data_IF_587563228799
#
_entry.id   IF_587563228799
#
_cell.length_a   1.000
_cell.length_b   1.000
_cell.length_c   1.000
_cell.angle_alpha   90.00
_cell.angle_beta   90.00
_cell.angle_gamma   90.00
#
_symmetry.space_group_name_H-M   'P 1'
#
loop_
_entity.id
_entity.type
_entity.pdbx_description
1 polymer ?
#
# COMPACT_ATOMS: atom_id res chain seq x y z
N UNK A 1 -1.41 -6.71 6.59
CA UNK A 1 -2.96 -7.06 6.91
C UNK A 1 -3.55 -6.75 5.50
N UNK A 2 -3.67 -6.03 5.06
CA UNK A 2 -4.16 -5.70 3.57
C UNK A 2 -3.60 -6.69 2.19
N UNK A 3 -2.21 -7.09 2.39
CA UNK A 3 -2.07 -7.97 1.26
C UNK A 3 -1.10 -8.90 1.88
N UNK A 4 -0.95 -9.58 2.56
CA UNK A 4 -0.24 -10.42 3.52
C UNK A 4 1.78 -10.18 2.49
N UNK A 5 1.47 -8.51 2.84
CA UNK A 5 2.59 -8.43 2.26
C UNK A 5 3.07 -8.48 0.78
N UNK A 6 2.37 -8.91 -0.03
CA UNK A 6 2.64 -9.46 -1.54
C UNK A 6 2.28 -8.19 -2.45
N UNK A 7 3.23 -7.30 -3.14
CA UNK A 7 3.38 -6.61 -3.43
C UNK A 7 2.30 -5.92 -4.87
N UNK A 8 1.90 -7.84 -5.72
CA UNK A 8 0.89 -7.54 -6.42
C UNK A 8 -0.09 -8.39 -6.14
N UNK A 9 -0.72 -8.61 -4.75
CA UNK A 9 -2.37 -8.48 -4.68
C UNK A 9 -3.20 -7.49 -5.08
N UNK A 10 -4.07 -8.24 -6.22
CA UNK A 10 -5.48 -7.79 -6.11
C UNK A 10 -6.55 -7.82 -5.76
N UNK A 11 -7.49 -7.16 -5.21
CA UNK A 11 -8.48 -7.66 -4.41
C UNK A 11 -9.68 -7.51 -6.03
N UNK A 12 -11.10 -8.29 -5.88
CA UNK A 12 -12.20 -8.55 -6.72
C UNK A 12 -12.43 -7.58 -6.37
N UNK A 13 -12.71 -5.99 -5.81
CA UNK A 13 -12.86 -4.77 -5.58
C UNK A 13 -11.86 -3.84 -6.52
N UNK A 14 -10.63 -4.15 -6.97
CA UNK A 14 -9.70 -3.17 -7.50
C UNK A 14 -8.61 -2.91 -6.60
N UNK A 15 -8.49 -3.17 -5.41
CA UNK A 15 -7.37 -2.42 -4.88
C UNK A 15 -6.25 -3.45 -5.01
N UNK A 16 -4.91 -2.71 -5.14
CA UNK A 16 -3.99 -3.41 -5.45
C UNK A 16 -2.56 -2.53 -4.66
N UNK A 17 -1.74 -4.29 -4.48
CA UNK A 17 -0.27 -3.81 -3.89
C UNK A 17 -0.28 -3.88 -2.82
N UNK A 18 0.83 -3.88 -1.91
CA UNK A 18 0.80 -3.86 -0.22
C UNK A 18 0.23 -3.04 -0.28
N UNK A 19 -0.41 -1.79 0.03
CA UNK A 19 -1.65 -1.17 0.82
C UNK A 19 -2.71 -1.09 0.08
N UNK A 20 -3.48 -2.17 -0.85
CA UNK A 20 -4.84 -2.05 -1.39
C UNK A 20 -5.60 -1.04 -1.47
N UNK A 21 -4.48 -0.03 -1.83
CA UNK A 21 -5.06 1.03 -2.69
C UNK A 21 -6.27 0.56 -3.79
N UNK A 22 -7.43 1.24 -3.42
CA UNK A 22 -8.58 1.74 -4.62
C UNK A 22 -8.04 2.60 -5.34
N UNK A 23 -8.17 2.97 -6.76
CA UNK A 23 -7.60 3.18 -7.92
C UNK A 23 -8.41 5.22 -7.72
N UNK A 24 -9.15 5.53 -7.04
CA UNK A 24 -9.72 6.87 -6.74
C UNK A 24 -8.66 6.84 -5.68
N UNK A 25 -9.06 6.75 -4.11
CA UNK A 25 -8.10 6.95 -3.08
C UNK A 25 -6.62 6.94 -3.36
N UNK A 26 -6.26 6.02 -4.14
CA UNK A 26 -4.66 6.51 -5.01
C UNK A 26 -4.53 7.39 -5.49
N UNK A 27 -5.04 7.78 -6.19
CA UNK A 27 -5.05 9.36 -6.59
C UNK A 27 -5.35 10.56 -5.71
N UNK A 28 -5.72 10.31 -5.33
CA UNK A 28 -6.79 11.37 -4.18
C UNK A 28 -4.59 11.53 -2.87
N UNK A 29 -4.25 10.62 -3.10
CA UNK A 29 -3.30 10.35 -2.07
C UNK A 29 -1.71 10.17 -3.01
N UNK A 30 -2.29 11.22 -4.17
CA UNK A 30 -1.10 11.48 -4.99
C UNK A 30 -0.13 10.30 -5.83
N UNK A 31 -0.48 9.24 -6.03
CA UNK A 31 -0.09 7.89 -6.55
C UNK A 31 -0.34 8.06 -8.27
N UNK A 32 0.04 7.98 -9.29
CA UNK A 32 0.16 8.26 -10.82
C UNK A 32 -0.50 6.52 -10.89
N UNK A 33 -2.07 6.54 -11.75
CA UNK A 33 -2.52 5.39 -12.23
C UNK A 33 -3.25 5.53 -13.36
N UNK A 34 -2.49 5.33 -14.07
CA UNK A 34 -3.03 5.04 -15.95
C UNK A 34 -2.99 4.12 -16.10
N UNK A 35 -2.64 3.70 -17.53
CA UNK A 35 -2.44 2.60 -17.91
C UNK A 35 -1.23 2.40 -18.68
N UNK A 36 -0.23 3.13 -18.62
CA UNK A 36 1.61 2.71 -18.54
C UNK A 36 1.72 2.36 -17.32
N UNK A 37 1.24 3.68 -16.09
CA UNK A 37 1.82 3.40 -14.86
C UNK A 37 0.85 3.36 -14.09
N UNK A 38 1.29 2.40 -12.65
CA UNK A 38 0.40 2.19 -11.97
C UNK A 38 1.29 2.16 -10.22
N UNK A 39 1.24 3.45 -9.96
CA UNK A 39 2.01 3.69 -8.25
C UNK A 39 1.48 2.88 -7.18
N UNK A 40 0.41 2.34 -7.42
CA UNK A 40 -0.06 1.52 -6.19
C UNK A 40 0.86 0.18 -6.21
N UNK A 41 1.72 -0.18 -6.87
CA UNK A 41 2.43 -1.12 -6.84
C UNK A 41 3.92 -1.04 -7.11
N UNK A 42 4.08 0.60 -6.35
CA UNK A 42 5.53 1.00 -5.98
C UNK A 42 5.24 0.92 -4.51
N UNK A 43 6.02 0.39 -4.12
CA UNK A 43 6.38 0.25 -2.26
C UNK A 43 6.34 1.49 -1.89
N UNK A 44 7.86 2.07 -1.84
CA UNK A 44 8.03 3.58 -1.32
C UNK A 44 7.16 4.45 -1.33
N UNK A 45 6.99 4.87 -2.58
CA UNK A 45 5.16 5.67 -3.35
C UNK A 45 4.29 5.21 -2.60
N UNK A 46 3.64 4.19 -2.87
CA UNK A 46 2.42 3.55 -2.05
C UNK A 46 2.30 3.57 -0.33
N UNK A 47 3.72 3.55 0.36
CA UNK A 47 4.08 4.10 1.59
C UNK A 47 3.81 4.90 2.36
N UNK A 48 4.28 5.78 1.12
CA UNK A 48 4.01 7.29 1.60
C UNK A 48 2.94 8.03 1.74
N UNK A 49 2.03 7.28 0.63
CA UNK A 49 0.93 7.57 0.16
C UNK A 49 -0.02 7.15 1.55
N UNK A 50 -0.26 5.97 2.00
CA UNK A 50 -0.81 5.19 2.77
C UNK A 50 -0.23 6.39 4.13
N UNK A 51 0.55 6.70 4.45
CA UNK A 51 1.27 7.43 5.49
C UNK A 51 0.59 8.56 5.47
N UNK A 52 0.21 9.28 4.56
CA UNK A 52 -0.18 10.61 4.20
C UNK A 52 -1.90 10.35 4.75
N UNK A 53 -2.34 9.20 4.01
CA UNK A 53 -3.54 8.82 4.28
C UNK A 53 -4.32 8.75 6.19
N UNK A 54 -3.34 8.10 6.77
CA UNK A 54 -3.38 7.63 8.02
C UNK A 54 -2.97 9.11 8.96
N UNK A 55 -2.19 9.85 8.17
CA UNK A 55 -1.79 11.06 9.39
C UNK A 55 -2.97 11.90 8.83
N UNK A 56 -3.71 12.03 7.94
CA UNK A 56 -5.07 13.25 7.38
C UNK A 56 -6.47 12.39 8.23
N UNK A 57 -6.21 11.16 8.60
CA UNK A 57 -7.16 10.26 9.11
C UNK A 57 -7.05 10.94 10.65
N UNK A 58 -5.52 10.53 11.31
CA UNK A 58 -5.79 11.06 12.66
C UNK A 58 -6.21 12.26 13.18
N UNK A 59 -5.25 13.22 11.96
CA UNK A 59 -5.73 14.81 12.60
C UNK A 59 -6.97 15.08 12.28
N UNK A 60 -8.15 14.29 11.79
CA UNK A 60 -9.47 14.22 11.02
C UNK A 60 -10.05 13.86 12.98
N UNK A 61 -9.61 12.13 13.09
CA UNK A 61 -10.43 11.51 14.00
C UNK A 61 -9.80 12.00 15.32
N UNK A 62 -8.88 12.38 15.70
CA UNK A 62 -7.83 12.54 17.20
C UNK A 62 -6.93 11.32 17.75
N UNK A 63 -7.50 9.93 16.75
CA UNK A 63 -7.23 8.68 17.39
C UNK A 63 -6.55 7.43 16.51
N UNK A 64 -5.54 6.85 16.69
CA UNK A 64 -4.80 6.25 15.54
C UNK A 64 -5.75 4.98 15.65
N UNK A 65 -6.68 4.83 16.31
CA UNK A 65 -7.59 3.17 16.56
C UNK A 65 -8.62 3.74 15.27
N UNK A 66 -9.26 5.13 15.29
CA UNK A 66 -10.04 5.11 14.10
C UNK A 66 -9.16 5.71 12.76
N UNK A 67 -8.30 5.84 12.81
CA UNK A 67 -7.40 6.28 12.04
C UNK A 67 -7.51 4.95 10.91
N UNK A 68 -7.06 4.02 11.39
CA UNK A 68 -7.07 2.54 11.09
C UNK A 68 -7.81 1.69 10.64
N UNK A 69 -9.74 2.26 11.10
CA UNK A 69 -10.53 2.12 10.93
C UNK A 69 -11.09 2.85 9.67
N UNK A 70 -10.76 3.78 9.94
CA UNK A 70 -11.22 4.62 8.67
C UNK A 70 -9.97 4.27 7.30
N UNK A 71 -8.84 4.00 7.23
CA UNK A 71 -8.47 3.26 6.51
C UNK A 71 -8.80 2.16 5.86
N UNK A 72 -9.48 1.05 6.57
CA UNK A 72 -9.90 -0.40 6.46
C UNK A 72 -11.49 0.16 5.48
N UNK A 73 -11.89 1.03 6.31
CA UNK A 73 -13.48 0.96 5.87
C UNK A 73 -13.70 2.14 5.29
N UNK A 74 -13.03 3.42 5.46
CA UNK A 74 -12.74 4.43 4.54
C UNK A 74 -13.68 6.07 5.28
N UNK A 75 -12.54 7.09 5.86
CA UNK A 75 -12.86 7.84 6.28
C UNK A 75 -14.57 8.86 6.24
N UNK A 76 -15.37 8.36 5.39
CA UNK A 76 -16.82 9.04 5.65
C UNK A 76 -17.55 7.97 6.09
N UNK A 77 -17.83 6.83 6.23
CA UNK A 77 -17.85 5.76 6.61
C UNK A 77 -18.25 5.93 8.16
N UNK A 78 -16.48 5.97 8.94
CA UNK A 78 -16.52 6.25 10.14
C UNK A 78 -16.77 7.07 10.77
N UNK A 79 -16.82 8.68 10.11
CA UNK A 79 -17.71 9.64 10.55
C UNK A 79 -19.31 9.76 10.46
N UNK A 80 -19.84 8.75 9.58
CA UNK A 80 -21.28 9.13 9.72
C UNK A 80 -21.88 7.70 10.74
N UNK A 81 -20.79 6.09 11.35
CA UNK A 81 -21.21 5.84 12.61
C UNK A 81 -20.54 6.71 13.54
N UNK A 82 -20.11 7.32 14.21
CA UNK A 82 -19.94 8.52 15.22
C UNK A 82 -20.91 8.90 15.23
N UNK A 83 -21.36 9.79 14.26
CA UNK A 83 -22.65 10.45 14.04
C UNK A 83 -23.66 10.26 14.82
N UNK A 84 -24.09 8.94 13.99
CA UNK A 84 -25.06 8.27 14.67
C UNK A 84 -25.13 7.67 15.37
N UNK A 85 -24.27 6.97 15.87
CA UNK A 85 -24.04 6.19 17.25
C UNK A 85 -23.47 6.88 18.62
N UNK A 86 -23.48 8.42 18.32
CA UNK A 86 -22.93 9.73 19.03
C UNK A 86 -21.76 9.52 20.14
N UNK A 87 -20.85 8.72 19.35
CA UNK A 87 -19.41 7.89 20.09
C UNK A 87 -18.24 8.31 19.06
N UNK A 88 -17.21 8.35 19.88
CA UNK A 88 -15.57 8.48 19.77
C UNK A 88 -14.85 7.66 19.86
N UNK A 89 -14.71 6.69 20.65
CA UNK A 89 -14.31 6.11 20.38
C UNK A 89 -14.76 4.39 20.10
N UNK A 90 -13.07 4.29 19.18
CA UNK A 90 -13.37 2.89 18.65
C UNK A 90 -14.27 1.72 18.80
N UNK A 91 -13.53 1.37 20.45
CA UNK A 91 -14.17 0.07 20.76
C UNK A 91 -15.55 0.17 21.13
N UNK A 92 -16.16 1.19 21.24
CA UNK A 92 -17.89 0.97 21.51
C UNK A 92 -18.74 1.71 20.43
N UNK A 93 -17.68 1.59 19.15
CA UNK A 93 -18.89 1.51 17.81
C UNK A 93 -18.95 0.67 17.16
N UNK A 94 -20.20 -0.15 17.09
CA UNK A 94 -20.68 -0.86 16.31
C UNK A 94 -20.24 -0.68 14.71
N UNK A 95 -19.39 -1.60 14.55
CA UNK A 95 -18.91 -1.88 13.15
C UNK A 95 -19.19 -3.14 12.40
N UNK A 96 -19.03 -2.51 11.24
CA UNK A 96 -18.87 -4.51 10.43
C UNK A 96 -17.87 -5.03 10.16
N UNK A 97 -17.89 -6.52 11.22
CA UNK A 97 -16.82 -7.31 11.34
C UNK A 97 -15.62 -7.23 10.96
N UNK A 98 -15.43 -7.12 9.86
CA UNK A 98 -14.13 -6.67 9.48
C UNK A 98 -13.50 -5.69 10.35
N UNK A 99 -13.86 -4.50 10.56
CA UNK A 99 -14.10 -3.23 10.78
C UNK A 99 -13.64 -3.07 12.16
N UNK A 100 -14.95 -3.94 12.93
CA UNK A 100 -14.35 -4.29 14.31
C UNK A 100 -12.89 -4.98 15.00
N UNK A 101 -12.56 -6.11 14.25
CA UNK A 101 -11.32 -6.75 13.89
C UNK A 101 -10.33 -5.86 13.59
N UNK A 102 -10.46 -5.52 12.63
CA UNK A 102 -9.35 -4.98 12.14
C UNK A 102 -7.77 -4.14 12.81
N UNK A 103 -8.40 -3.40 14.09
CA UNK A 103 -7.16 -3.01 14.89
C UNK A 103 -6.85 -4.19 15.82
N UNK A 104 -7.66 -5.30 16.01
CA UNK A 104 -6.98 -6.29 17.08
C UNK A 104 -6.22 -7.11 16.17
N UNK A 105 -5.86 -7.20 14.83
CA UNK A 105 -5.59 -8.15 13.78
C UNK A 105 -4.30 -7.43 13.63
N UNK A 106 -4.52 -6.02 13.67
CA UNK A 106 -2.99 -5.06 13.85
C UNK A 106 -2.00 -5.35 14.83
N UNK A 107 -2.92 -5.62 16.01
CA UNK A 107 -1.90 -5.76 17.31
C UNK A 107 -1.67 -7.00 17.88
N UNK A 108 -2.11 -7.97 17.03
CA UNK A 108 -1.92 -9.47 17.18
C UNK A 108 -0.75 -9.77 16.32
N UNK A 109 -0.83 -9.13 15.03
CA UNK A 109 0.30 -9.22 14.35
C UNK A 109 1.86 -8.85 14.62
N UNK A 110 1.42 -7.05 15.15
CA UNK A 110 2.52 -6.73 15.92
C UNK A 110 3.19 -6.95 17.39
N UNK A 111 2.40 -7.92 18.15
CA UNK A 111 2.68 -8.21 19.19
C UNK A 111 3.62 -10.05 18.39
N UNK A 112 3.04 -10.82 17.59
CA UNK A 112 4.04 -12.16 16.89
C UNK A 112 5.18 -11.64 16.54
N UNK A 113 4.87 -10.49 15.73
CA UNK A 113 6.59 -10.22 15.27
C UNK A 113 7.75 -9.69 16.19
N UNK A 114 6.90 -8.49 17.88
CA UNK A 114 8.02 -8.42 18.58
C UNK A 114 8.62 -9.47 19.13
N UNK A 115 7.50 -10.54 19.42
CA UNK A 115 7.95 -11.62 20.25
C UNK A 115 7.60 -12.62 19.71
N UNK A 116 8.56 -13.76 18.45
CA UNK A 116 7.83 -14.47 17.58
C UNK A 116 8.31 -15.88 18.02
N UNK A 117 9.16 -15.91 19.35
CA UNK A 117 9.50 -17.04 20.10
C UNK A 117 8.74 -17.07 20.87
N UNK A 118 7.67 -16.44 21.61
CA UNK A 118 6.27 -16.65 22.31
C UNK A 118 5.18 -17.90 21.74
N UNK A 119 5.57 -17.75 20.15
CA UNK A 119 4.79 -18.14 19.32
C UNK A 119 4.88 -19.50 18.51
N UNK A 120 6.38 -19.87 19.15
CA UNK A 120 7.14 -21.08 18.44
C UNK A 120 7.49 -20.64 17.01
N UNK A 121 7.50 -19.18 16.70
CA UNK A 121 8.27 -19.40 15.30
C UNK A 121 9.83 -18.93 15.29
N UNK A 122 11.08 -19.67 14.78
CA UNK A 122 12.02 -19.56 14.70
C UNK A 122 12.72 -18.85 13.18
N UNK A 123 12.76 -17.54 13.94
CA UNK A 123 13.58 -16.74 12.72
C UNK A 123 15.51 -16.50 12.66
N UNK A 124 15.45 -17.96 11.55
CA UNK A 124 17.05 -18.44 11.48
C UNK A 124 17.55 -17.80 9.87
N UNK A 125 17.19 -16.58 9.56
CA UNK A 125 17.66 -16.67 8.29
C UNK A 125 16.54 -15.01 7.87
N UNK A 126 17.68 -13.73 7.82
CA UNK A 126 16.92 -12.55 7.91
C UNK A 126 17.55 -12.05 6.04
N UNK A 127 16.53 -12.24 5.71
CA UNK A 127 16.80 -11.46 4.04
C UNK A 127 17.07 -10.33 4.17
N UNK A 128 18.24 -9.91 3.04
CA UNK A 128 18.71 -8.76 2.75
C UNK A 128 17.87 -8.31 1.38
N UNK A 129 17.89 -7.42 1.60
CA UNK A 129 17.42 -6.87 -0.56
C UNK A 129 18.61 -6.59 -1.43
N UNK A 130 18.35 -7.08 -2.35
CA UNK A 130 19.16 -7.13 -3.29
C UNK A 130 19.54 -5.08 -3.81
N UNK A 131 20.63 -5.18 -4.19
CA UNK A 131 21.50 -3.44 -4.13
C UNK A 131 20.95 -2.95 -5.26
N UNK A 132 20.26 -2.13 -5.63
CA UNK A 132 19.56 -1.73 -6.37
C UNK A 132 20.10 -0.09 -7.06
N UNK A 133 20.44 0.42 -8.23
CA UNK A 133 20.56 1.58 -8.48
C UNK A 133 19.13 2.28 -9.44
N UNK A 134 18.81 3.54 -8.99
CA UNK A 134 18.14 4.52 -9.35
C UNK A 134 18.40 5.19 -10.84
N UNK A 135 18.15 5.10 -11.55
CA UNK A 135 18.09 5.48 -13.00
C UNK A 135 16.54 6.47 -13.32
N UNK A 136 16.92 7.74 -13.73
CA UNK A 136 16.27 9.03 -14.04
C UNK A 136 15.67 8.81 -15.51
N UNK A 137 14.21 8.56 -15.88
CA UNK A 137 13.96 8.28 -16.75
C UNK A 137 13.35 9.66 -17.49
N UNK A 138 13.71 10.38 -18.30
CA UNK A 138 13.41 12.17 -19.19
C UNK A 138 12.51 12.59 -19.77
N UNK A 139 11.83 10.86 -20.08
CA UNK A 139 11.37 11.30 -21.40
C UNK A 139 10.21 9.75 -21.95
N UNK A 140 9.76 9.80 -23.59
CA UNK A 140 9.30 8.82 -23.79
C UNK A 140 9.88 7.33 -23.93
N UNK A 141 9.36 6.21 -23.28
CA UNK A 141 10.83 5.25 -23.60
C UNK A 141 9.95 4.63 -24.48
N UNK A 142 10.16 3.82 -25.42
CA UNK A 142 9.74 2.68 -27.05
C UNK A 142 9.67 1.44 -26.47
N UNK A 143 10.81 0.93 -25.67
CA UNK A 143 10.90 -0.32 -25.35
C UNK A 143 11.23 -0.46 -23.94
N UNK A 144 10.90 -0.89 -23.12
CA UNK A 144 11.64 -1.21 -21.73
C UNK A 144 12.54 -2.43 -21.77
N UNK A 145 12.25 -3.33 -22.74
CA UNK A 145 13.10 -4.37 -23.31
C UNK A 145 15.03 -3.53 -23.43
N UNK A 146 14.83 -2.57 -24.71
CA UNK A 146 15.73 -1.93 -25.58
C UNK A 146 16.77 -1.32 -23.98
N UNK A 147 15.61 -0.52 -23.31
CA UNK A 147 15.94 0.12 -21.97
C UNK A 147 17.24 -0.88 -21.31
N UNK A 148 16.43 -2.16 -20.94
CA UNK A 148 17.07 -2.94 -19.68
C UNK A 148 18.46 -3.25 -20.16
N UNK A 149 18.26 -3.51 -22.13
CA UNK A 149 19.82 -4.18 -22.45
C UNK A 149 20.88 -2.88 -22.17
N UNK A 150 20.20 -1.92 -22.42
CA UNK A 150 21.40 -0.65 -22.20
C UNK A 150 21.91 -0.47 -20.99
N UNK A 151 20.83 -1.02 -20.00
CA UNK A 151 21.20 -0.52 -18.51
C UNK A 151 22.00 -2.29 -17.92
N UNK A 152 22.51 -3.10 -18.99
CA UNK A 152 22.95 -4.29 -18.40
C UNK A 152 22.29 -5.14 -17.81
N UNK A 153 21.35 -5.29 -17.80
CA UNK A 153 20.21 -5.98 -17.26
C UNK A 153 18.86 -6.42 -18.00
N UNK A 154 18.48 -7.64 -17.65
CA UNK A 154 17.08 -8.22 -18.52
C UNK A 154 16.06 -7.70 -18.24
N UNK A 155 14.77 -7.40 -19.01
CA UNK A 155 13.46 -7.16 -19.08
C UNK A 155 12.80 -7.46 -17.80
N UNK A 156 13.21 -9.09 -18.00
CA UNK A 156 12.30 -10.06 -16.44
C UNK A 156 13.08 -8.82 -15.17
N UNK A 157 14.37 -8.63 -15.04
CA UNK A 157 14.94 -8.15 -13.72
C UNK A 157 14.13 -6.42 -13.40
N UNK A 158 14.43 -6.09 -14.79
CA UNK A 158 13.66 -4.50 -14.90
C UNK A 158 12.24 -4.29 -14.12
N UNK A 159 11.45 -5.61 -14.86
CA UNK A 159 10.14 -5.19 -14.31
C UNK A 159 9.67 -6.09 -13.24
N UNK A 160 10.47 -6.62 -12.24
CA UNK A 160 10.59 -7.08 -10.94
C UNK A 160 10.92 -6.27 -10.23
N UNK A 161 11.38 -5.22 -10.86
CA UNK A 161 11.91 -4.31 -9.25
C UNK A 161 10.74 -2.70 -10.06
N UNK A 162 10.86 -2.97 -10.69
CA UNK A 162 9.75 -1.81 -11.40
C UNK A 162 8.18 -2.18 -11.78
N UNK A 163 7.43 -2.87 -10.87
CA UNK A 163 6.36 -3.64 -10.90
C UNK A 163 5.04 -2.55 -11.55
N UNK A 164 5.54 -1.64 -11.34
CA UNK A 164 4.55 -0.06 -11.20
C UNK A 164 4.83 0.25 -12.85
N UNK A 165 5.34 -0.22 -13.78
CA UNK A 165 5.89 0.24 -15.18
C UNK A 165 4.83 -0.95 -15.47
N UNK A 166 3.30 -0.98 -16.26
CA UNK A 166 2.37 -1.65 -16.99
C UNK A 166 2.54 -1.75 -18.19
N UNK A 167 2.90 -1.23 -19.08
CA UNK A 167 3.45 -1.53 -20.51
C UNK A 167 4.92 -2.05 -20.77
N UNK A 168 4.90 -2.21 -22.74
CA UNK A 168 6.31 -2.72 -22.82
C UNK A 168 7.17 -0.73 -23.33
N UNK A 169 6.44 -0.06 -22.98
CA UNK A 169 6.79 1.50 -23.46
C UNK A 169 6.15 2.34 -22.46
N UNK A 170 6.71 3.50 -22.21
CA UNK A 170 6.13 4.80 -21.77
C UNK A 170 6.11 5.58 -22.71
N UNK A 171 4.66 6.67 -23.09
CA UNK A 171 5.05 7.27 -23.99
C UNK A 171 4.37 8.93 -23.09
N UNK A 172 4.41 9.02 -22.28
CA UNK A 172 3.50 9.94 -21.35
C UNK A 172 4.43 10.10 -19.74
N UNK A 173 5.38 10.07 -19.59
CA UNK A 173 6.27 10.01 -18.32
C UNK A 173 5.05 11.35 -17.86
N UNK A 174 5.09 11.37 -16.18
CA UNK A 174 4.87 12.55 -15.38
C UNK A 174 6.09 13.26 -15.51
N UNK A 175 6.28 14.19 -15.51
CA UNK A 175 7.16 15.36 -15.11
C UNK A 175 7.41 15.70 -13.85
#
# INVERSE_FOLDING_TARGET
>A
IESRLNPQAQSPAGAVGVWQFLKGTGKENGLEINNEVDERYHIEKSTEAAAAYLKKAYEKFGSWTLAAAAYNAGAAMISRQMDLQKETNYYNLLLGEETERYVFRILALKQIMNHPELYNFKVNTVYTFEKTETVEVKGPVKSWADFAQEQGITYKTLKRFNPWLRKTDLKNPRH
#
